data_IF_282114266210
#
_entry.id   IF_282114266210
#
_cell.length_a   1.000
_cell.length_b   1.000
_cell.length_c   1.000
_cell.angle_alpha   90.00
_cell.angle_beta   90.00
_cell.angle_gamma   90.00
#
_symmetry.space_group_name_H-M   'P 1'
#
loop_
_entity.id
_entity.type
_entity.pdbx_description
1 polymer ?
#
# COMPACT_ATOMS: atom_id res chain seq x y z
N UNK A 1 -8.11 -0.46 16.08
CA UNK A 1 -7.60 0.10 15.08
C UNK A 1 -6.35 0.08 14.82
N UNK A 2 -5.68 -0.68 13.43
CA UNK A 2 -4.17 -1.10 13.42
C UNK A 2 -3.48 -0.31 13.67
N UNK A 3 -2.37 0.17 14.62
CA UNK A 3 -1.38 0.94 14.53
C UNK A 3 -0.08 0.36 14.64
N UNK A 4 0.80 0.63 14.03
CA UNK A 4 2.13 0.19 13.81
C UNK A 4 3.13 0.69 14.49
N UNK A 5 4.47 0.40 15.47
CA UNK A 5 5.12 0.92 15.71
C UNK A 5 6.38 0.40 15.45
N UNK A 6 7.49 1.35 15.55
CA UNK A 6 9.08 1.04 15.38
C UNK A 6 9.36 0.95 17.24
N UNK A 7 10.16 0.16 16.77
CA UNK A 7 11.33 -0.33 17.88
C UNK A 7 12.07 0.47 18.00
N UNK A 8 12.61 1.66 18.49
CA UNK A 8 13.44 2.81 18.43
C UNK A 8 14.66 2.67 19.29
N UNK A 9 14.60 1.36 20.56
CA UNK A 9 15.64 1.31 20.17
C UNK A 9 16.78 -0.34 19.17
N UNK A 10 16.05 -1.01 18.78
CA UNK A 10 16.67 -1.72 18.04
C UNK A 10 16.84 -1.20 16.82
N UNK A 11 16.48 0.16 16.22
CA UNK A 11 16.36 1.20 15.16
C UNK A 11 18.14 1.64 15.75
N UNK A 12 18.24 2.41 16.86
CA UNK A 12 19.20 2.83 17.28
C UNK A 12 20.62 2.05 17.23
N UNK A 13 20.62 0.92 17.68
CA UNK A 13 21.09 0.00 17.88
C UNK A 13 21.54 -0.35 16.53
N UNK A 14 21.14 -0.65 15.48
CA UNK A 14 21.25 -0.66 14.15
C UNK A 14 22.08 0.47 13.58
N UNK A 15 21.87 1.66 14.08
CA UNK A 15 23.07 2.72 13.28
C UNK A 15 24.24 2.63 14.20
N UNK A 16 24.26 2.10 14.99
CA UNK A 16 25.07 1.69 15.87
C UNK A 16 26.20 1.03 15.40
N UNK A 17 25.60 -0.60 15.25
CA UNK A 17 26.05 -1.64 14.57
C UNK A 17 26.15 -2.33 13.40
N UNK A 18 25.52 -1.50 12.61
CA UNK A 18 25.53 -1.70 11.44
C UNK A 18 26.44 -0.35 10.37
N UNK A 19 27.07 -0.76 9.28
CA UNK A 19 28.28 -0.11 9.15
C UNK A 19 26.98 0.84 7.84
N UNK A 20 26.37 -0.18 7.23
CA UNK A 20 25.29 0.72 6.33
C UNK A 20 24.27 1.75 6.97
N UNK A 21 23.54 1.01 7.87
CA UNK A 21 23.12 2.11 8.84
C UNK A 21 23.63 3.47 9.04
N UNK A 22 24.69 2.95 10.08
CA UNK A 22 25.87 4.19 10.17
C UNK A 22 26.25 5.72 9.26
N UNK A 23 26.57 4.90 7.77
CA UNK A 23 26.29 5.44 6.13
C UNK A 23 25.59 6.23 5.76
N UNK A 24 23.84 5.74 6.13
CA UNK A 24 22.47 6.15 5.87
C UNK A 24 22.72 7.18 6.83
N UNK A 25 22.81 6.92 7.90
CA UNK A 25 22.87 7.89 8.92
C UNK A 25 23.24 9.66 8.91
N UNK A 26 24.91 9.20 8.28
CA UNK A 26 25.32 10.52 8.12
C UNK A 26 24.92 11.24 7.08
N UNK A 27 24.26 10.60 5.79
CA UNK A 27 24.43 11.29 4.91
C UNK A 27 23.22 11.93 4.48
N UNK A 28 22.19 11.49 5.58
CA UNK A 28 20.61 12.24 5.83
C UNK A 28 20.91 13.45 6.67
N UNK A 29 21.74 13.24 7.71
CA UNK A 29 23.04 14.71 8.51
C UNK A 29 23.59 15.61 7.60
N UNK A 30 23.88 15.04 6.78
CA UNK A 30 24.53 15.94 5.42
C UNK A 30 24.05 16.79 4.75
N UNK A 31 22.24 16.62 4.13
CA UNK A 31 21.59 16.83 3.11
C UNK A 31 20.62 17.67 4.10
N UNK A 32 20.32 18.65 3.33
CA UNK A 32 19.68 19.93 3.55
C UNK A 32 18.49 18.78 3.13
N UNK A 33 16.86 19.04 4.29
CA UNK A 33 15.50 18.44 3.55
C UNK A 33 14.92 19.61 3.08
N UNK A 34 15.12 21.01 3.53
CA UNK A 34 14.71 22.45 2.99
C UNK A 34 15.67 22.84 1.26
N UNK A 35 16.62 21.97 0.83
CA UNK A 35 16.94 22.18 -0.58
C UNK A 35 16.10 21.66 -1.54
N UNK A 36 15.64 21.75 -2.55
CA UNK A 36 14.99 21.29 -3.23
C UNK A 36 16.28 20.47 -4.22
N UNK A 37 17.21 21.31 -4.42
CA UNK A 37 18.46 19.92 -4.78
C UNK A 37 18.45 18.66 -4.69
N UNK A 38 18.35 18.58 -2.89
CA UNK A 38 18.18 17.36 -2.14
C UNK A 38 17.09 16.48 -2.22
N UNK A 39 16.26 16.56 -3.02
CA UNK A 39 14.94 16.23 -2.88
C UNK A 39 15.11 14.98 -3.40
N UNK A 40 15.60 14.53 -4.56
CA UNK A 40 15.57 13.18 -5.48
C UNK A 40 16.36 12.41 -4.34
N UNK A 41 18.07 12.95 -3.94
CA UNK A 41 18.70 11.90 -2.99
C UNK A 41 17.89 11.28 -1.92
N UNK A 42 17.53 12.29 -0.84
CA UNK A 42 16.65 12.00 0.06
C UNK A 42 15.54 11.25 -0.24
N UNK A 43 15.08 11.21 -0.98
CA UNK A 43 13.72 9.75 -1.24
C UNK A 43 14.57 8.88 -1.91
N UNK A 44 15.24 8.85 -2.83
CA UNK A 44 16.33 7.50 -2.93
C UNK A 44 16.74 6.64 -1.42
N UNK A 45 17.20 8.03 -0.71
CA UNK A 45 17.40 7.05 1.05
C UNK A 45 16.81 6.33 1.99
N UNK A 46 15.57 7.06 1.54
CA UNK A 46 14.57 6.59 2.62
C UNK A 46 14.10 5.09 2.10
N UNK A 47 14.20 5.10 0.39
CA UNK A 47 14.09 3.86 -0.40
C UNK A 47 14.95 2.87 0.23
N UNK A 48 16.73 3.08 0.13
CA UNK A 48 17.11 2.29 0.64
C UNK A 48 17.20 2.08 2.56
N UNK A 49 16.79 3.07 2.84
CA UNK A 49 16.64 2.55 4.25
C UNK A 49 15.27 1.67 4.67
N UNK A 50 14.55 1.63 3.57
CA UNK A 50 13.33 0.90 3.91
C UNK A 50 13.67 -0.68 2.97
N UNK A 51 14.30 -0.64 1.66
CA UNK A 51 14.92 -2.16 1.53
C UNK A 51 15.86 -2.59 2.69
N UNK A 52 16.73 -1.71 3.12
CA UNK A 52 17.71 -2.68 3.79
C UNK A 52 16.55 -3.42 5.10
N UNK A 53 15.78 -3.49 5.49
CA UNK A 53 14.82 -4.06 6.16
C UNK A 53 14.35 -5.42 5.86
N UNK A 54 14.23 -5.80 4.31
CA UNK A 54 14.05 -7.19 3.89
C UNK A 54 14.47 -8.52 4.44
N UNK A 55 15.51 -7.93 5.09
CA UNK A 55 16.52 -9.48 5.34
C UNK A 55 15.68 -10.04 6.86
N UNK A 56 16.32 -11.10 7.08
CA UNK A 56 15.33 -12.27 8.18
C UNK A 56 15.73 -11.14 9.06
N UNK A 57 17.03 -10.69 9.65
CA UNK A 57 17.34 -9.86 11.36
C UNK A 57 16.53 -8.86 11.33
N UNK A 58 16.38 -8.23 10.82
CA UNK A 58 15.58 -7.03 11.01
C UNK A 58 13.96 -7.09 11.27
N UNK A 59 13.10 -7.80 11.04
CA UNK A 59 12.25 -8.39 11.28
C UNK A 59 11.75 -7.56 12.35
N UNK A 60 12.22 -7.52 13.21
CA UNK A 60 11.40 -6.90 15.00
C UNK A 60 11.22 -5.77 14.83
N UNK A 61 11.88 -4.68 13.95
CA UNK A 61 11.42 -3.53 14.02
C UNK A 61 10.01 -2.66 14.25
N UNK A 62 9.13 -3.65 12.88
CA UNK A 62 8.02 -3.26 12.80
C UNK A 62 7.18 -4.06 13.58
N UNK A 63 6.06 -3.42 14.82
CA UNK A 63 5.46 -4.10 15.23
C UNK A 63 3.89 -3.58 15.50
N UNK A 64 2.90 -4.81 15.67
CA UNK A 64 1.50 -3.97 15.85
C UNK A 64 1.12 -3.77 17.27
N UNK A 65 0.98 -2.73 17.72
CA UNK A 65 0.46 -2.22 19.28
C UNK A 65 -0.21 -3.50 19.69
N UNK A 66 -1.61 -3.79 19.31
CA UNK A 66 -1.91 -5.25 19.84
C UNK A 66 -1.90 -6.40 19.73
N UNK A 67 -0.80 -6.66 18.73
CA UNK A 67 -0.42 -8.08 18.05
C UNK A 67 0.70 -8.07 18.07
N UNK A 68 1.59 -8.32 18.74
CA UNK A 68 3.08 -8.05 18.50
C UNK A 68 4.03 -9.39 17.60
N UNK A 69 3.21 -10.18 17.57
CA UNK A 69 3.16 -11.65 16.70
C UNK A 69 3.08 -11.94 15.29
N UNK A 70 2.30 -11.10 15.14
CA UNK A 70 1.75 -10.22 13.65
C UNK A 70 3.35 -9.19 13.08
N UNK A 71 3.64 -10.01 12.10
CA UNK A 71 4.56 -9.24 11.72
C UNK A 71 4.25 -8.09 10.28
N UNK A 72 5.31 -7.32 10.34
CA UNK A 72 4.79 -5.82 9.81
C UNK A 72 5.93 -5.57 8.40
N UNK A 73 5.40 -5.66 7.29
CA UNK A 73 6.56 -5.24 6.40
C UNK A 73 5.96 -3.88 5.65
N UNK A 74 7.28 -2.83 5.57
CA UNK A 74 7.15 -1.85 4.71
C UNK A 74 7.60 -1.97 3.81
N UNK A 75 7.43 -1.78 2.77
CA UNK A 75 8.25 -1.38 1.34
C UNK A 75 8.20 -0.47 0.63
N UNK A 76 9.16 0.00 -0.19
CA UNK A 76 9.40 1.13 -0.84
C UNK A 76 9.50 1.17 -2.20
N UNK A 77 8.89 1.46 -2.95
CA UNK A 77 9.00 1.42 -4.53
C UNK A 77 8.63 2.57 -5.43
N UNK A 78 9.50 2.84 -6.68
CA UNK A 78 9.66 3.54 -7.68
C UNK A 78 8.39 2.93 -8.35
N UNK A 79 7.71 3.81 -9.30
CA UNK A 79 7.00 3.42 -10.12
C UNK A 79 7.59 3.35 -11.16
N UNK A 80 7.98 1.98 -12.18
CA UNK A 80 8.92 2.07 -13.04
C UNK A 80 8.21 1.58 -15.28
N UNK A 81 8.56 1.97 -15.82
CA UNK A 81 8.12 1.28 -17.04
C UNK A 81 8.51 0.21 -17.51
N UNK A 82 8.25 -0.61 -18.51
CA UNK A 82 8.88 -2.01 -18.63
C UNK A 82 10.42 -1.42 -19.12
N UNK A 83 11.30 -1.11 -19.67
CA UNK A 83 12.57 -0.70 -19.00
C UNK A 83 12.99 -0.03 -17.94
N UNK A 84 12.58 -0.07 -16.46
CA UNK A 84 13.22 0.38 -15.24
C UNK A 84 13.56 1.72 -15.15
N UNK A 85 12.86 2.45 -16.02
CA UNK A 85 13.28 4.15 -15.84
C UNK A 85 11.61 4.51 -15.09
N UNK A 86 12.18 5.34 -14.09
CA UNK A 86 11.11 5.49 -13.47
C UNK A 86 9.89 7.05 -13.64
N UNK A 87 8.91 6.55 -13.70
CA UNK A 87 7.78 7.19 -14.30
C UNK A 87 7.17 8.25 -13.61
N UNK A 88 7.25 8.23 -12.02
CA UNK A 88 6.53 8.70 -11.39
C UNK A 88 7.00 10.02 -10.59
N UNK A 89 7.88 10.78 -11.39
CA UNK A 89 8.60 11.99 -11.21
C UNK A 89 9.52 11.66 -9.77
N UNK A 90 10.25 10.53 -9.49
CA UNK A 90 10.53 10.40 -8.50
C UNK A 90 10.14 9.80 -6.99
N UNK A 91 8.61 10.17 -6.83
CA UNK A 91 7.84 9.59 -5.89
C UNK A 91 8.17 8.39 -5.67
N UNK A 92 8.39 8.23 -3.77
CA UNK A 92 8.75 6.96 -3.23
C UNK A 92 7.32 6.54 -2.78
N UNK A 93 6.73 5.68 -3.74
CA UNK A 93 5.39 4.44 -3.58
C UNK A 93 5.36 3.18 -2.05
N UNK A 94 5.05 3.74 -0.98
CA UNK A 94 4.60 2.76 0.30
C UNK A 94 3.62 2.09 -0.02
N UNK A 95 4.47 0.35 0.70
CA UNK A 95 2.91 -0.36 0.52
C UNK A 95 3.43 -1.22 1.85
N UNK A 96 2.56 -1.09 2.81
CA UNK A 96 2.41 -1.60 3.97
C UNK A 96 1.34 -3.42 3.93
N UNK A 97 2.49 -4.16 4.45
CA UNK A 97 1.49 -5.56 4.64
C UNK A 97 2.14 -6.11 6.03
N UNK A 98 0.75 -6.33 6.35
CA UNK A 98 0.45 -6.85 7.73
C UNK A 98 0.65 -8.62 7.91
N UNK A 99 1.10 -8.91 8.30
CA UNK A 99 1.21 -10.66 8.12
C UNK A 99 1.05 -11.26 6.83
N UNK A 100 0.21 -11.79 6.32
CA UNK A 100 0.52 -12.19 4.95
C UNK A 100 -0.31 -11.41 3.72
N UNK A 101 -1.36 -10.40 4.39
CA UNK A 101 -2.30 -9.50 3.79
C UNK A 101 -1.57 -8.02 3.04
N UNK A 102 -1.73 -7.53 1.81
CA UNK A 102 -1.52 -6.35 1.67
C UNK A 102 -2.20 -4.81 2.46
N UNK A 103 -2.06 -4.08 3.35
CA UNK A 103 -3.57 -3.21 3.80
C UNK A 103 -3.49 -1.41 3.17
N UNK A 104 -2.16 -1.30 2.81
CA UNK A 104 -1.92 -0.14 1.85
C UNK A 104 -1.07 0.22 0.58
N UNK A 105 -1.68 0.97 -0.53
CA UNK A 105 -0.84 1.48 -1.41
C UNK A 105 -0.81 2.65 -1.11
N UNK A 106 0.26 3.43 -1.09
CA UNK A 106 0.03 4.87 -1.55
C UNK A 106 0.53 5.61 -2.69
N UNK A 107 0.00 6.84 -3.31
CA UNK A 107 0.86 7.16 -4.23
C UNK A 107 2.40 7.85 -4.36
N UNK A 108 2.75 7.59 -3.27
CA UNK A 108 4.04 7.98 -2.48
C UNK A 108 4.34 9.49 -1.68
N UNK A 109 4.97 9.15 -1.51
CA UNK A 109 6.10 10.28 -0.57
C UNK A 109 7.18 11.06 -1.74
N UNK A 110 7.02 12.79 -1.90
CA UNK A 110 7.41 13.08 -2.84
C UNK A 110 8.27 14.20 -2.63
N UNK A 111 8.33 14.10 -1.53
CA UNK A 111 9.41 15.42 -0.53
C UNK A 111 9.20 14.62 1.06
N UNK A 112 10.81 14.73 1.38
CA UNK A 112 10.79 13.94 2.77
C UNK A 112 10.23 14.70 3.79
N UNK A 113 9.84 16.35 3.79
CA UNK A 113 9.29 17.20 4.50
C UNK A 113 7.48 16.72 4.38
N UNK A 114 6.87 15.77 4.24
CA UNK A 114 5.74 15.56 4.11
C UNK A 114 5.77 14.28 5.12
N UNK A 115 6.99 14.25 5.38
CA UNK A 115 6.77 12.96 6.70
C UNK A 115 6.72 13.93 7.85
N UNK A 116 5.50 13.22 8.95
CA UNK A 116 4.86 14.31 9.80
C UNK A 116 5.92 14.45 11.19
N UNK A 117 6.92 13.60 11.11
CA UNK A 117 7.81 13.81 12.25
C UNK A 117 8.59 15.11 12.42
N UNK A 118 8.79 16.37 10.59
CA UNK A 118 9.46 16.92 10.69
C UNK A 118 8.66 18.45 10.80
N UNK A 119 7.68 18.21 11.05
CA UNK A 119 6.66 19.41 11.48
C UNK A 119 7.09 19.96 12.90
N UNK A 120 7.35 21.40 12.98
CA UNK A 120 7.78 21.99 13.91
C UNK A 120 9.01 21.62 14.59
N UNK A 121 9.85 22.23 14.78
CA UNK A 121 10.54 23.00 15.92
C UNK A 121 12.15 22.62 16.58
N UNK A 122 12.00 21.76 17.06
CA UNK A 122 13.26 20.68 17.50
C UNK A 122 14.61 20.49 16.54
N UNK A 123 15.85 21.81 16.64
CA UNK A 123 16.43 21.25 15.69
C UNK A 123 17.17 19.70 16.24
N UNK A 124 16.45 18.84 15.69
CA UNK A 124 17.10 17.04 15.78
C UNK A 124 17.82 17.08 14.41
N UNK A 125 18.60 16.81 14.89
CA UNK A 125 19.28 16.26 13.13
C UNK A 125 18.62 15.06 12.71
N UNK A 126 18.48 15.78 10.88
CA UNK A 126 17.90 14.79 10.03
C UNK A 126 18.79 13.22 10.15
N UNK A 127 18.37 11.93 10.84
CA UNK A 127 19.13 11.28 11.02
C UNK A 127 17.84 9.74 10.47
N UNK A 128 18.65 8.59 10.16
CA UNK A 128 18.28 7.80 9.80
C UNK A 128 16.99 7.10 10.61
N UNK A 129 17.02 7.04 12.33
CA UNK A 129 15.74 7.05 12.74
C UNK A 129 14.84 7.60 12.84
N UNK A 130 14.86 8.89 12.76
CA UNK A 130 13.73 9.99 12.89
C UNK A 130 13.14 9.86 11.52
N UNK A 131 13.95 10.11 10.28
CA UNK A 131 13.32 9.68 9.09
C UNK A 131 12.12 8.32 9.14
N UNK A 132 12.62 6.85 9.52
CA UNK A 132 11.89 5.72 9.77
C UNK A 132 10.56 5.94 10.49
N UNK A 133 11.36 6.75 11.76
CA UNK A 133 10.13 7.02 12.81
C UNK A 133 8.76 8.06 11.86
N UNK A 134 9.09 8.75 11.31
CA UNK A 134 8.27 9.84 9.78
C UNK A 134 7.21 9.02 8.89
N UNK A 135 8.66 7.72 8.56
CA UNK A 135 7.89 6.71 7.69
C UNK A 135 6.48 6.30 7.99
N UNK A 136 7.14 5.83 9.74
CA UNK A 136 6.05 4.77 9.88
C UNK A 136 4.71 5.78 10.77
N UNK A 137 4.71 7.07 11.34
CA UNK A 137 3.91 7.83 11.51
C UNK A 137 3.24 8.09 10.25
N UNK A 138 3.91 8.36 9.13
CA UNK A 138 2.78 8.78 7.82
C UNK A 138 2.09 7.15 7.43
N UNK A 139 2.94 6.04 7.74
CA UNK A 139 2.06 5.19 7.26
C UNK A 139 0.82 4.62 8.03
N UNK A 140 1.12 5.38 9.28
CA UNK A 140 -0.36 4.75 10.87
C UNK A 140 -1.38 6.11 10.16
N UNK A 141 -0.97 7.23 9.67
CA UNK A 141 -1.86 8.44 8.98
C UNK A 141 -2.84 8.11 7.62
N UNK A 142 -2.00 6.96 7.10
CA UNK A 142 -2.76 6.79 6.20
C UNK A 142 -3.43 5.44 6.38
N UNK A 143 -3.54 4.57 7.53
CA UNK A 143 -4.59 3.50 7.83
C UNK A 143 -5.22 4.69 8.40
N UNK A 144 -4.97 5.36 9.33
CA UNK A 144 -6.29 5.94 9.87
C UNK A 144 -7.16 6.58 8.55
N UNK A 145 -6.59 7.50 7.89
CA UNK A 145 -7.45 8.31 7.17
C UNK A 145 -8.28 6.58 5.77
N UNK A 146 -7.81 5.82 5.57
CA UNK A 146 -7.84 4.85 5.17
C UNK A 146 -9.65 4.60 5.82
N UNK A 147 -9.20 3.63 7.18
CA UNK A 147 -10.24 3.29 7.87
C UNK A 147 -11.37 4.53 8.24
N UNK A 148 -11.29 6.10 8.69
CA UNK A 148 -11.98 7.17 8.60
C UNK A 148 -13.01 6.59 7.32
N UNK A 149 -12.48 6.87 6.52
CA UNK A 149 -13.30 6.44 4.63
C UNK A 149 -14.03 5.76 4.71
N UNK A 150 -13.66 4.47 4.96
CA UNK A 150 -14.39 3.31 5.03
C UNK A 150 -15.47 2.78 5.76
N UNK A 151 -15.12 3.80 7.44
CA UNK A 151 -15.93 3.70 8.39
C UNK A 151 -17.24 4.74 8.45
N UNK A 152 -17.14 6.39 7.68
CA UNK A 152 -18.16 6.95 7.59
C UNK A 152 -19.30 6.01 7.37
N UNK A 153 -20.40 6.43 7.92
CA UNK A 153 -21.60 6.06 7.38
C UNK A 153 -22.11 7.26 5.99
N UNK A 154 -22.45 6.08 4.83
CA UNK A 154 -22.91 6.83 4.05
C UNK A 154 -23.86 7.66 4.05
N UNK A 155 -23.93 9.00 3.56
CA UNK A 155 -25.50 9.97 4.12
C UNK A 155 -26.57 8.78 3.59
N UNK A 156 -27.34 9.08 4.74
CA UNK A 156 -28.60 8.23 4.50
C UNK A 156 -29.11 8.37 3.19
N UNK A 157 -29.13 8.07 1.66
CA UNK A 157 -29.76 8.05 0.57
C UNK A 157 -31.20 7.69 1.09
N UNK A 158 -32.40 8.03 0.40
CA UNK A 158 -33.36 7.21 -0.04
C UNK A 158 -33.92 6.23 -0.42
N UNK A 159 -34.44 5.21 -0.34
CA UNK A 159 -34.26 3.89 -0.46
C UNK A 159 -34.01 3.69 -2.07
N UNK A 160 -32.91 3.86 -2.56
CA UNK A 160 -32.28 3.46 -4.00
C UNK A 160 -32.13 1.95 -3.33
N UNK A 161 -33.11 0.90 -4.06
CA UNK A 161 -32.24 -0.34 -4.42
C UNK A 161 -31.10 -0.34 -4.63
N UNK A 162 -29.84 -0.04 -4.00
CA UNK A 162 -28.35 -0.29 -4.29
C UNK A 162 -27.88 -1.55 -4.59
N UNK A 163 -27.54 -2.07 -5.90
CA UNK A 163 -26.77 -3.02 -6.35
C UNK A 163 -26.04 -3.34 -4.71
N UNK A 164 -25.58 -4.79 -4.39
CA UNK A 164 -24.48 -5.21 -3.41
C UNK A 164 -23.20 -4.15 -3.48
N UNK A 165 -22.06 -3.98 -2.58
CA UNK A 165 -21.41 -3.26 -2.87
C UNK A 165 -20.63 -4.41 -3.37
N UNK A 166 -19.35 -3.58 -3.99
CA UNK A 166 -18.16 -4.52 -4.93
C UNK A 166 -17.59 -5.13 -3.72
N UNK A 167 -17.41 -5.82 -3.23
CA UNK A 167 -16.52 -6.67 -2.22
C UNK A 167 -15.49 -7.31 -3.37
N UNK A 168 -14.25 -6.28 -3.31
CA UNK A 168 -12.63 -6.66 -3.98
C UNK A 168 -12.29 -8.25 -3.43
N UNK A 169 -13.08 -9.10 -3.90
CA UNK A 169 -13.23 -10.77 -3.66
C UNK A 169 -12.36 -11.02 -4.82
N UNK A 170 -10.85 -11.73 -3.96
CA UNK A 170 -9.93 -12.03 -4.89
C UNK A 170 -10.43 -13.31 -5.53
N UNK A 171 -10.58 -13.47 -6.62
CA UNK A 171 -11.08 -14.55 -7.78
C UNK A 171 -10.05 -15.71 -7.64
N UNK A 172 -10.49 -16.71 -6.67
CA UNK A 172 -9.60 -17.73 -6.45
C UNK A 172 -10.38 -19.00 -7.54
N UNK A 173 -9.37 -19.93 -7.59
CA UNK A 173 -10.01 -21.50 -8.18
C UNK A 173 -11.23 -21.71 -7.63
N UNK A 174 -11.28 -21.75 -5.95
CA UNK A 174 -12.32 -22.18 -5.45
C UNK A 174 -13.48 -21.64 -5.39
N UNK A 175 -13.19 -20.39 -5.23
CA UNK A 175 -14.49 -19.54 -5.30
C UNK A 175 -15.21 -19.17 -6.70
N UNK A 176 -14.71 -19.73 -7.91
CA UNK A 176 -14.84 -19.86 -9.26
C UNK A 176 -15.93 -21.21 -9.07
N UNK A 177 -15.20 -22.08 -8.46
CA UNK A 177 -16.05 -23.65 -8.93
C UNK A 177 -16.85 -23.58 -7.85
N UNK A 178 -17.13 -22.56 -6.61
CA UNK A 178 -17.83 -22.75 -5.84
C UNK A 178 -19.52 -22.03 -6.10
N UNK A 179 -18.94 -20.95 -7.31
CA UNK A 179 -20.28 -20.94 -8.00
C UNK A 179 -21.20 -21.89 -8.51
N UNK A 180 -20.55 -22.92 -8.93
CA UNK A 180 -21.46 -24.40 -9.84
C UNK A 180 -22.60 -24.45 -8.48
N UNK A 181 -22.59 -24.18 -7.04
CA UNK A 181 -23.52 -24.54 -6.09
C UNK A 181 -24.50 -23.55 -6.43
N UNK A 182 -25.92 -24.10 -6.41
CA UNK A 182 -26.85 -23.31 -6.91
C UNK A 182 -27.35 -22.47 -5.80
N UNK A 183 -26.93 -22.47 -4.44
CA UNK A 183 -26.91 -21.54 -3.27
C UNK A 183 -26.09 -20.33 -3.86
N UNK A 184 -25.14 -20.42 -4.32
CA UNK A 184 -24.09 -19.02 -4.49
C UNK A 184 -24.40 -18.49 -5.51
N UNK A 185 -24.75 -18.83 -7.13
CA UNK A 185 -25.18 -18.61 -8.08
C UNK A 185 -26.13 -18.52 -8.61
N UNK A 186 -28.00 -18.26 -9.08
CA UNK A 186 -28.94 -18.59 -9.77
C UNK A 186 -28.98 -18.58 -11.20
N UNK A 187 -27.66 -17.72 -11.55
CA UNK A 187 -27.37 -17.12 -13.09
C UNK A 187 -27.23 -18.25 -14.02
N UNK A 188 -26.22 -19.10 -13.47
CA UNK A 188 -25.93 -20.44 -14.27
C UNK A 188 -26.79 -21.50 -14.43
N UNK A 189 -27.00 -21.59 -15.70
CA UNK A 189 -27.81 -22.97 -16.37
C UNK A 189 -27.63 -24.09 -15.73
N UNK A 190 -27.78 -25.68 -15.65
CA UNK A 190 -27.22 -26.38 -15.74
C UNK A 190 -26.41 -27.02 -16.60
N UNK A 191 -26.19 -26.85 -17.64
CA UNK A 191 -25.18 -26.93 -18.46
C UNK A 191 -23.58 -26.55 -18.16
N UNK A 192 -24.16 -25.16 -17.97
CA UNK A 192 -22.72 -24.20 -17.35
C UNK A 192 -22.30 -24.79 -16.21
N UNK A 193 -23.09 -25.18 -15.05
CA UNK A 193 -22.48 -26.12 -14.14
C UNK A 193 -21.85 -27.39 -13.98
N UNK A 194 -22.41 -27.94 -14.48
CA UNK A 194 -21.83 -29.17 -15.79
C UNK A 194 -20.38 -28.88 -16.06
N UNK A 195 -20.23 -27.62 -16.89
CA UNK A 195 -19.19 -27.51 -17.64
C UNK A 195 -18.11 -27.34 -16.51
N UNK A 196 -18.36 -26.03 -15.32
CA UNK A 196 -17.81 -25.82 -14.68
C UNK A 196 -17.04 -26.30 -13.54
N UNK A 197 -18.06 -27.92 -13.04
CA UNK A 197 -17.50 -28.51 -12.43
C UNK A 197 -16.54 -29.97 -12.78
N UNK A 198 -16.92 -29.88 -14.51
CA UNK A 198 -15.89 -30.81 -15.34
C UNK A 198 -14.30 -29.90 -15.55
N UNK A 199 -13.94 -28.53 -15.14
CA UNK A 199 -13.20 -27.74 -15.63
C UNK A 199 -12.12 -28.38 -14.65
N UNK A 200 -10.52 -28.21 -15.05
CA UNK A 200 -9.50 -28.52 -14.50
C UNK A 200 -9.20 -26.94 -13.46
N UNK A 201 -8.53 -27.16 -12.30
CA UNK A 201 -8.08 -25.85 -11.35
C UNK A 201 -7.04 -25.20 -12.70
N UNK A 202 -6.28 -25.69 -13.52
CA UNK A 202 -6.24 -25.01 -14.43
C UNK A 202 -6.58 -24.10 -15.66
N UNK A 203 -7.33 -24.46 -16.15
CA UNK A 203 -8.57 -23.95 -16.99
C UNK A 203 -9.10 -22.82 -16.30
N UNK A 204 -9.79 -23.21 -15.11
CA UNK A 204 -10.07 -21.91 -14.47
C UNK A 204 -9.17 -20.96 -14.36
N UNK A 205 -8.01 -21.44 -13.55
CA UNK A 205 -7.18 -19.89 -13.21
C UNK A 205 -6.60 -19.51 -14.56
N UNK A 206 -6.97 -20.14 -15.86
CA UNK A 206 -5.96 -19.60 -17.19
C UNK A 206 -7.23 -18.73 -17.72
N UNK A 207 -8.87 -19.42 -17.51
CA UNK A 207 -9.58 -18.76 -17.62
C UNK A 207 -9.86 -16.96 -16.77
N UNK A 208 -9.82 -17.05 -15.48
CA UNK A 208 -9.55 -15.76 -14.16
C UNK A 208 -8.35 -14.82 -15.02
N UNK A 209 -7.34 -15.27 -15.22
CA UNK A 209 -6.08 -14.79 -15.57
C UNK A 209 -6.71 -13.97 -17.45
N UNK A 210 -7.35 -14.21 -18.22
CA UNK A 210 -7.72 -14.17 -19.53
C UNK A 210 -8.63 -12.98 -19.20
N UNK A 211 -9.62 -12.89 -18.36
CA UNK A 211 -10.76 -12.32 -17.65
C UNK A 211 -10.20 -10.62 -17.41
N UNK A 212 -8.73 -10.92 -16.43
CA UNK A 212 -8.39 -9.80 -16.06
C UNK A 212 -8.06 -8.68 -17.09
N UNK A 213 -7.96 -8.57 -18.10
CA UNK A 213 -7.61 -7.30 -18.85
C UNK A 213 -9.13 -6.69 -19.13
N UNK A 214 -10.25 -7.60 -19.38
CA UNK A 214 -11.44 -6.53 -19.64
C UNK A 214 -11.35 -6.32 -18.20
N UNK A 215 -11.73 -7.07 -17.17
CA UNK A 215 -12.18 -6.33 -15.99
C UNK A 215 -11.17 -4.46 -15.44
N UNK A 216 -10.08 -4.81 -16.09
CA UNK A 216 -8.93 -3.87 -15.61
C UNK A 216 -9.14 -2.79 -16.62
N UNK A 217 -9.85 -2.91 -18.01
CA UNK A 217 -10.61 -1.72 -18.48
C UNK A 217 -11.58 -1.22 -18.46
N UNK A 218 -12.14 -1.91 -17.64
CA UNK A 218 -13.92 -1.61 -17.31
C UNK A 218 -13.91 -0.59 -15.90
N UNK A 219 -12.77 -1.26 -15.31
CA UNK A 219 -12.31 -0.12 -13.02
C UNK A 219 -11.65 1.18 -14.01
N UNK A 220 -10.47 0.73 -15.15
CA UNK A 220 -10.02 2.01 -15.31
C UNK A 220 -11.02 2.96 -15.73
N UNK A 221 -12.09 2.35 -16.88
CA UNK A 221 -13.07 3.61 -17.59
C UNK A 221 -13.96 4.21 -16.40
N UNK A 222 -14.20 3.62 -15.26
CA UNK A 222 -15.64 3.89 -14.15
C UNK A 222 -14.77 4.63 -13.56
N UNK A 223 -13.08 4.66 -13.26
CA UNK A 223 -12.03 5.61 -12.60
C UNK A 223 -12.28 7.15 -13.28
N UNK A 224 -11.66 6.93 -14.61
CA UNK A 224 -11.61 8.01 -15.28
C UNK A 224 -13.16 8.89 -15.35
N UNK A 225 -14.38 7.88 -15.43
CA UNK A 225 -15.20 8.96 -15.21
C UNK A 225 -15.96 9.51 -14.38
N UNK A 226 -15.38 9.01 -13.06
CA UNK A 226 -15.65 9.59 -11.47
C UNK A 226 -15.12 10.48 -11.37
N UNK A 227 -13.34 10.72 -12.09
CA UNK A 227 -11.91 11.41 -11.90
C UNK A 227 -12.77 12.99 -12.78
N UNK A 228 -13.56 12.41 -13.81
CA UNK A 228 -14.17 13.69 -14.52
C UNK A 228 -15.15 14.36 -14.00
N UNK A 229 -16.35 13.45 -13.22
CA UNK A 229 -17.09 14.12 -12.44
C UNK A 229 -16.94 14.61 -11.12
N UNK A 230 -16.12 14.02 -10.58
CA UNK A 230 -15.61 15.07 -9.70
C UNK A 230 -14.71 16.64 -9.92
N UNK A 231 -13.71 16.55 -10.95
CA UNK A 231 -13.53 17.52 -11.34
C UNK A 231 -14.62 18.80 -11.64
N UNK A 232 -15.61 18.42 -12.67
CA UNK A 232 -16.61 19.07 -13.08
C UNK A 232 -17.43 19.82 -11.55
N UNK A 233 -17.38 18.57 -10.64
CA UNK A 233 -18.25 19.49 -9.24
C UNK A 233 -17.51 20.49 -8.81
N UNK A 234 -16.06 20.65 -8.84
CA UNK A 234 -14.43 21.24 -8.06
C UNK A 234 -14.77 22.68 -8.56
N UNK A 235 -14.36 22.38 -9.90
CA UNK A 235 -14.71 23.90 -10.64
C UNK A 235 -15.62 24.37 -11.19
N UNK A 236 -16.65 23.40 -10.81
CA UNK A 236 -18.55 24.70 -10.72
C UNK A 236 -18.74 25.61 -9.64
#
# INVERSE_FOLDING_TARGET
MLHITLDLHAATDLVDSSEEWSDLDKRFQELDPHDPDNRTDLIHMVRELIEDRAGPVRRDLFRLVDDSDTSVHIFADFHCDQYGEITNDHHLSLSVMVGAAPLIMDPGIKNLLELPVLEEGDDDELGAVSVLAGVVDYANSLIRRAAETFARPLPAAAPVQLPPPLELRVVTVDGVRDQADPAYSSELSAADRERLLAASDTDISEAIAASWPVVADRFHRIHDELQTAALERLLS
#
